data_IF_621796178700
#
_entry.id   IF_621796178700
#
_cell.length_a   1.000
_cell.length_b   1.000
_cell.length_c   1.000
_cell.angle_alpha   90.00
_cell.angle_beta   90.00
_cell.angle_gamma   90.00
#
_symmetry.space_group_name_H-M   'P 1'
#
loop_
_entity.id
_entity.type
_entity.pdbx_description
1 polymer ?
#
# COMPACT_ATOMS: atom_id res chain seq x y z
N UNK A 1 15.50 -48.09 -23.84
CA UNK A 1 15.14 -46.77 -24.42
C UNK A 1 14.85 -45.62 -23.40
N UNK A 2 15.60 -44.61 -23.12
CA UNK A 2 15.36 -43.40 -22.13
C UNK A 2 14.23 -42.31 -22.67
N UNK A 3 13.62 -42.84 -21.69
CA UNK A 3 12.51 -41.17 -22.12
C UNK A 3 13.54 -40.03 -21.84
N UNK A 4 13.36 -39.33 -22.85
CA UNK A 4 13.74 -37.48 -22.41
C UNK A 4 13.02 -37.07 -21.94
N UNK A 5 13.03 -36.65 -20.43
CA UNK A 5 12.23 -35.68 -20.22
C UNK A 5 12.31 -34.39 -20.41
N UNK A 6 10.88 -34.17 -21.15
CA UNK A 6 11.07 -32.77 -21.37
C UNK A 6 10.74 -31.77 -20.62
N UNK A 7 11.72 -31.02 -19.82
CA UNK A 7 12.00 -30.04 -19.24
C UNK A 7 10.38 -29.04 -19.46
N UNK A 8 9.07 -29.29 -19.19
CA UNK A 8 8.79 -27.95 -19.74
C UNK A 8 9.22 -26.48 -19.35
N UNK A 9 9.72 -25.91 -20.17
CA UNK A 9 10.10 -24.43 -19.74
C UNK A 9 8.99 -23.68 -19.12
N UNK A 10 8.99 -23.34 -18.00
CA UNK A 10 8.26 -22.64 -17.14
C UNK A 10 8.18 -21.20 -18.21
N UNK A 11 6.73 -21.16 -19.21
CA UNK A 11 6.48 -19.75 -19.99
C UNK A 11 6.58 -18.69 -18.86
N UNK A 12 7.10 -18.16 -18.21
CA UNK A 12 6.91 -16.87 -17.07
C UNK A 12 6.12 -15.93 -18.66
N UNK A 13 5.12 -16.04 -18.08
CA UNK A 13 4.11 -15.05 -19.07
C UNK A 13 4.28 -13.51 -18.40
N UNK A 14 4.85 -12.64 -19.26
CA UNK A 14 4.95 -11.12 -18.76
C UNK A 14 3.52 -10.67 -17.79
N UNK A 15 3.66 -9.92 -16.66
CA UNK A 15 2.46 -9.73 -16.25
C UNK A 15 1.76 -8.45 -17.09
N UNK A 16 0.30 -8.65 -17.11
CA UNK A 16 -0.20 -7.42 -17.63
C UNK A 16 -0.36 -6.53 -16.94
N UNK A 17 -1.10 -5.04 -17.09
CA UNK A 17 -1.44 -3.65 -16.10
C UNK A 17 -2.22 -4.31 -15.02
N UNK A 18 -3.21 -5.30 -15.12
CA UNK A 18 -3.96 -5.52 -13.89
C UNK A 18 -3.15 -6.10 -12.56
N UNK A 19 -2.39 -6.75 -13.15
CA UNK A 19 -1.97 -8.19 -12.47
C UNK A 19 -0.33 -6.98 -11.81
N UNK A 20 0.11 -6.07 -12.57
CA UNK A 20 0.96 -5.31 -11.63
C UNK A 20 0.60 -4.41 -10.94
N UNK A 21 -0.79 -3.73 -10.95
CA UNK A 21 -1.31 -3.08 -9.92
C UNK A 21 -2.34 -3.74 -8.60
N UNK A 22 -2.30 -4.94 -9.18
CA UNK A 22 -2.79 -5.99 -8.00
C UNK A 22 -1.20 -5.89 -6.83
N UNK A 23 -0.09 -6.48 -7.87
CA UNK A 23 0.86 -6.91 -7.03
C UNK A 23 1.37 -5.54 -5.89
N UNK A 24 1.32 -4.17 -6.35
CA UNK A 24 1.43 -2.75 -5.94
C UNK A 24 0.69 -2.78 -5.17
N UNK A 25 -0.58 -3.14 -5.04
CA UNK A 25 -0.87 -2.53 -3.74
C UNK A 25 -1.21 -3.49 -2.82
N UNK A 26 -0.61 -4.76 -3.04
CA UNK A 26 -0.52 -6.05 -2.02
C UNK A 26 1.19 -5.97 -1.44
N UNK A 27 1.90 -5.63 -2.06
CA UNK A 27 3.29 -5.20 -1.82
C UNK A 27 2.98 -3.81 -0.79
N UNK A 28 2.41 -2.44 -1.29
CA UNK A 28 1.75 -1.50 -0.29
C UNK A 28 1.27 -1.86 1.12
N UNK A 29 0.09 -2.72 0.83
CA UNK A 29 -0.38 -2.60 1.93
C UNK A 29 0.11 -3.59 2.86
N UNK A 30 1.10 -4.46 2.83
CA UNK A 30 2.26 -5.53 3.85
C UNK A 30 3.44 -4.62 4.06
N UNK A 31 3.98 -3.51 3.34
CA UNK A 31 4.81 -2.55 3.97
C UNK A 31 3.99 -1.70 5.27
N UNK A 32 2.65 -1.16 4.90
CA UNK A 32 2.18 -0.08 5.44
C UNK A 32 2.07 -1.18 7.13
N UNK A 33 1.35 -2.32 7.15
CA UNK A 33 1.05 -2.84 8.38
C UNK A 33 2.25 -3.35 8.89
N UNK A 34 3.54 -3.72 8.47
CA UNK A 34 5.13 -4.04 8.93
C UNK A 34 5.07 -2.93 9.55
N UNK A 35 5.39 -1.88 9.02
CA UNK A 35 6.09 -0.48 9.47
C UNK A 35 5.39 -0.14 11.20
N UNK A 36 4.00 -0.58 10.87
CA UNK A 36 3.09 -0.82 12.41
C UNK A 36 3.44 -1.45 13.16
N UNK A 37 4.26 -2.42 13.04
CA UNK A 37 4.32 -3.85 14.32
C UNK A 37 3.32 -4.64 13.97
N UNK A 38 2.46 -4.54 12.95
CA UNK A 38 1.14 -5.50 12.47
C UNK A 38 0.54 -5.04 13.77
N UNK A 39 0.45 -3.83 13.81
CA UNK A 39 -0.86 -3.94 15.35
C UNK A 39 -1.65 -2.32 14.40
N UNK A 40 -2.93 -2.29 14.57
CA UNK A 40 -3.72 -1.69 14.66
C UNK A 40 -3.01 -0.20 15.53
N UNK A 41 -3.13 1.44 14.85
CA UNK A 41 -2.12 2.43 15.53
C UNK A 41 -3.06 3.03 16.58
N UNK A 42 -4.27 2.93 16.39
CA UNK A 42 -5.13 3.37 16.85
C UNK A 42 -6.06 2.64 18.28
N UNK A 43 -6.06 1.49 18.15
CA UNK A 43 -6.10 0.46 19.67
C UNK A 43 -5.91 -0.40 19.67
N UNK A 44 -4.13 -0.83 18.82
CA UNK A 44 -3.52 -1.66 19.46
C UNK A 44 -3.71 -3.00 19.14
N UNK A 45 -5.03 -3.57 18.32
CA UNK A 45 -5.22 -4.81 17.90
C UNK A 45 -4.14 -5.45 17.07
N UNK A 46 -4.09 -6.80 17.37
CA UNK A 46 -3.57 -6.93 16.05
C UNK A 46 -4.40 -8.52 14.96
N UNK A 47 -5.80 -8.53 15.49
CA UNK A 47 -6.65 -8.92 14.52
C UNK A 47 -7.40 -8.10 13.59
N UNK A 48 -7.74 -8.77 12.25
CA UNK A 48 -8.37 -8.11 11.34
C UNK A 48 -7.69 -6.46 10.68
N UNK A 49 -6.22 -6.51 10.83
CA UNK A 49 -5.72 -5.28 9.83
C UNK A 49 -5.61 -5.02 8.58
N UNK A 50 -6.33 -4.01 8.41
CA UNK A 50 -6.35 -3.39 6.58
C UNK A 50 -5.10 -2.21 6.76
N UNK A 51 -4.82 -2.22 5.62
CA UNK A 51 -3.82 -0.54 5.11
C UNK A 51 -4.65 0.28 4.96
N UNK A 52 -5.10 1.68 5.39
CA UNK A 52 -5.93 2.50 4.99
C UNK A 52 -4.72 3.47 4.46
N UNK A 53 -5.81 4.63 3.51
CA UNK A 53 -5.02 5.52 2.81
C UNK A 53 -5.79 6.39 3.36
N UNK A 54 -5.35 7.41 3.91
CA UNK A 54 -5.49 8.59 4.53
C UNK A 54 -6.56 9.70 3.36
N UNK A 55 -5.34 9.74 2.17
CA UNK A 55 -6.22 9.93 0.96
C UNK A 55 -6.66 8.74 0.15
N UNK A 56 -7.80 9.02 0.19
CA UNK A 56 -8.47 7.80 -0.98
C UNK A 56 -7.90 7.77 -2.08
N UNK A 57 -7.33 6.52 -2.24
CA UNK A 57 -6.66 6.22 -3.99
C UNK A 57 -7.55 6.47 -5.14
N UNK A 58 -8.82 6.69 -4.96
CA UNK A 58 -9.46 7.02 -5.80
C UNK A 58 -9.71 8.91 -5.99
N UNK A 59 -9.82 9.55 -5.00
CA UNK A 59 -9.62 10.96 -4.68
C UNK A 59 -7.93 11.00 -5.18
N UNK A 60 -7.03 10.64 -4.87
CA UNK A 60 -5.77 10.88 -5.14
C UNK A 60 -4.62 9.60 -5.46
N UNK A 61 -4.66 9.51 -7.07
CA UNK A 61 -4.08 8.54 -7.27
C UNK A 61 -2.29 8.87 -7.08
N UNK A 62 -1.85 9.99 -7.10
CA UNK A 62 -0.60 10.31 -6.89
C UNK A 62 -0.32 9.81 -5.54
N UNK A 63 -1.09 9.46 -4.59
CA UNK A 63 -0.77 9.11 -3.31
C UNK A 63 -1.39 7.60 -3.04
N UNK A 64 -1.75 6.82 -4.00
CA UNK A 64 -2.25 5.53 -3.72
C UNK A 64 -1.23 4.52 -3.13
N UNK A 65 0.19 4.94 -3.58
CA UNK A 65 1.39 4.25 -3.20
C UNK A 65 2.50 4.71 -2.56
N UNK A 66 2.12 5.65 -1.90
CA UNK A 66 2.68 6.83 -0.69
C UNK A 66 2.87 6.05 0.52
N UNK A 67 4.02 5.66 1.28
CA UNK A 67 4.12 4.80 2.45
C UNK A 67 3.75 6.38 3.61
N UNK A 68 3.65 7.55 3.38
CA UNK A 68 3.37 8.59 4.20
C UNK A 68 1.83 8.27 4.45
N UNK A 69 0.63 7.59 3.16
CA UNK A 69 -0.34 7.71 3.44
C UNK A 69 -0.90 6.66 3.73
N UNK A 70 -0.26 5.81 4.12
CA UNK A 70 -0.75 4.58 4.72
C UNK A 70 -0.51 4.23 6.04
N UNK A 71 -1.71 3.80 6.72
CA UNK A 71 -2.12 4.09 7.86
C UNK A 71 -2.51 2.53 8.76
N UNK A 72 -2.48 1.63 9.49
CA UNK A 72 -2.18 0.35 9.73
C UNK A 72 -3.70 0.11 10.75
N UNK A 73 -4.78 0.39 10.36
CA UNK A 73 -5.98 -0.01 11.15
C UNK A 73 -6.62 -1.16 11.05
N UNK A 74 -7.25 -1.76 12.10
CA UNK A 74 -7.99 -2.92 12.55
C UNK A 74 -9.20 -2.67 11.51
N UNK A 75 -10.20 -3.34 11.49
CA UNK A 75 -11.17 -3.22 10.79
C UNK A 75 -12.29 -2.60 11.83
N UNK A 76 -12.30 -2.51 13.13
CA UNK A 76 -13.59 -1.62 13.67
C UNK A 76 -12.83 -0.68 13.57
N UNK A 77 -11.39 -0.10 13.51
CA UNK A 77 -10.99 1.53 13.41
C UNK A 77 -11.12 1.74 12.25
N UNK A 78 -10.81 1.02 10.88
CA UNK A 78 -11.13 1.40 9.71
C UNK A 78 -12.53 1.52 9.36
N UNK A 79 -13.01 0.54 9.93
CA UNK A 79 -15.09 1.21 10.30
C UNK A 79 -15.20 2.90 10.38
N UNK A 80 -14.44 3.02 11.73
CA UNK A 80 -15.25 4.13 12.27
C UNK A 80 -14.63 5.36 11.43
N UNK A 81 -14.06 4.93 11.03
CA UNK A 81 -12.80 6.38 10.21
C UNK A 81 -14.22 6.56 9.16
N UNK A 82 -14.16 5.95 8.03
CA UNK A 82 -15.15 5.92 7.05
C UNK A 82 -16.61 6.35 7.26
N UNK A 83 -17.48 5.66 8.81
CA UNK A 83 -18.47 5.82 8.82
C UNK A 83 -19.13 6.61 10.11
N UNK A 84 -18.00 6.71 10.68
CA UNK A 84 -18.54 7.33 12.56
C UNK A 84 -17.63 9.09 12.29
N UNK A 85 -16.17 8.65 12.51
CA UNK A 85 -15.28 9.85 13.11
C UNK A 85 -14.32 9.84 12.25
N UNK A 86 -13.31 10.34 11.28
CA UNK A 86 -11.52 10.28 10.83
C UNK A 86 -10.98 10.79 11.91
N UNK A 87 -11.23 11.35 12.72
CA UNK A 87 -10.28 12.83 13.51
C UNK A 87 -9.33 11.76 14.31
N UNK A 88 -9.76 10.67 15.16
CA UNK A 88 -8.63 9.85 15.64
C UNK A 88 -7.93 9.76 14.69
N UNK A 89 -7.39 9.01 13.47
CA UNK A 89 -6.49 8.58 12.60
C UNK A 89 -6.18 10.13 12.49
N UNK A 90 -6.42 11.47 11.94
CA UNK A 90 -5.92 12.41 11.60
C UNK A 90 -4.98 13.09 12.65
N UNK A 91 -5.36 12.54 14.00
CA UNK A 91 -4.99 13.14 14.86
C UNK A 91 -3.47 12.32 15.04
N UNK A 92 -3.70 10.89 15.14
CA UNK A 92 -2.83 9.89 15.41
C UNK A 92 -1.03 10.70 14.12
N UNK A 93 -1.83 10.87 13.20
CA UNK A 93 -0.97 11.36 11.53
C UNK A 93 -0.24 12.47 12.35
N UNK A 94 -0.99 13.45 12.59
CA UNK A 94 -0.50 14.76 13.55
C UNK A 94 0.80 14.67 14.34
N UNK A 95 0.28 13.84 15.28
CA UNK A 95 1.49 13.89 16.77
C UNK A 95 2.21 12.70 16.78
N UNK A 96 2.21 11.48 16.10
CA UNK A 96 3.13 10.86 16.15
C UNK A 96 3.72 10.71 14.41
N UNK A 97 3.17 10.96 13.23
CA UNK A 97 3.89 11.09 12.15
C UNK A 97 3.34 12.78 11.33
N UNK A 98 4.04 13.61 11.88
CA UNK A 98 3.66 15.10 11.44
C UNK A 98 4.38 15.35 9.82
N UNK A 99 5.42 14.59 9.68
CA UNK A 99 6.49 15.01 8.51
C UNK A 99 5.30 13.84 7.50
N UNK A 100 4.79 13.03 7.63
CA UNK A 100 4.34 12.11 6.55
C UNK A 100 2.67 13.19 6.37
N UNK A 101 2.33 13.48 7.65
CA UNK A 101 1.10 14.44 7.54
C UNK A 101 1.11 15.37 6.50
N UNK A 102 2.19 16.19 7.00
CA UNK A 102 2.50 17.32 5.90
C UNK A 102 2.78 17.14 4.12
N UNK A 103 3.34 15.91 4.20
CA UNK A 103 3.60 15.32 2.83
C UNK A 103 2.54 15.07 2.20
N UNK A 104 1.61 14.35 2.98
CA UNK A 104 0.08 14.15 2.39
C UNK A 104 -0.66 15.71 2.12
N UNK A 105 -0.33 16.57 2.71
CA UNK A 105 -1.34 17.33 3.09
C UNK A 105 -0.63 18.41 1.53
N UNK A 106 0.67 18.03 1.66
CA UNK A 106 1.49 18.79 0.33
C UNK A 106 1.04 18.45 -0.99
N UNK A 107 0.97 17.08 -0.99
CA UNK A 107 0.39 16.59 -2.82
C UNK A 107 -0.79 15.86 -3.08
N UNK A 108 -1.76 15.54 -1.77
CA UNK A 108 -3.08 15.40 -2.22
C UNK A 108 -3.94 15.62 -3.18
N UNK A 109 -3.60 17.18 -4.15
CA UNK A 109 -3.90 17.61 -5.62
C UNK A 109 -2.98 17.62 -6.06
N UNK A 110 -1.72 16.52 -6.09
CA UNK A 110 -0.98 16.23 -7.64
C UNK A 110 -1.58 15.37 -8.30
N UNK A 111 -1.71 15.92 -9.67
CA UNK A 111 -1.92 15.01 -10.99
C UNK A 111 -1.08 13.26 -10.75
N UNK A 112 -1.71 12.31 -11.10
CA UNK A 112 -1.32 11.23 -11.15
C UNK A 112 -0.78 11.24 -12.77
N UNK A 113 0.97 10.54 -12.82
CA UNK A 113 0.91 10.21 -14.31
C UNK A 113 0.32 9.28 -15.04
N UNK A 114 0.54 8.85 -16.14
CA UNK A 114 0.24 7.83 -17.14
C UNK A 114 0.29 6.80 -16.60
N UNK A 115 -0.84 6.02 -15.73
CA UNK A 115 -1.43 4.37 -15.16
C UNK A 115 -0.51 3.70 -16.24
N UNK A 116 0.07 3.36 -16.82
CA UNK A 116 0.72 1.81 -17.80
C UNK A 116 1.46 0.98 -17.01
N UNK A 117 1.88 -0.17 -17.71
CA UNK A 117 2.66 -1.00 -16.93
C UNK A 117 3.49 -0.82 -16.56
N UNK A 118 5.21 0.44 -17.27
CA UNK A 118 5.73 0.73 -16.76
C UNK A 118 6.42 1.47 -15.53
N UNK A 119 4.52 2.15 -15.30
CA UNK A 119 4.67 2.92 -13.76
C UNK A 119 4.50 2.08 -12.87
N UNK A 120 3.25 1.17 -12.94
CA UNK A 120 2.85 -0.17 -12.00
C UNK A 120 4.27 -0.76 -11.73
N UNK A 121 4.96 -1.59 -12.36
CA UNK A 121 6.25 -2.13 -12.53
C UNK A 121 7.62 -1.80 -11.74
N UNK A 122 7.37 0.39 -12.11
CA UNK A 122 8.59 0.29 -11.03
C UNK A 122 8.28 1.11 -9.89
N UNK A 123 6.67 1.01 -9.43
CA UNK A 123 6.13 0.80 -7.93
C UNK A 123 6.65 -0.10 -7.37
N UNK A 124 6.24 -1.47 -7.87
CA UNK A 124 6.53 -3.07 -7.71
C UNK A 124 7.74 -2.92 -7.30
N UNK A 125 8.97 -2.40 -8.27
CA UNK A 125 10.52 -2.79 -7.44
C UNK A 125 10.79 -1.68 -6.53
N UNK A 126 10.31 -0.47 -6.59
CA UNK A 126 10.49 0.42 -5.28
C UNK A 126 10.55 -0.20 -4.32
N UNK A 127 8.52 -0.68 -4.00
CA UNK A 127 8.01 -1.47 -3.15
C UNK A 127 9.09 -2.85 -2.40
N UNK A 128 9.53 -3.34 -3.12
CA UNK A 128 10.30 -4.61 -3.23
C UNK A 128 11.68 -4.31 -2.15
N UNK A 129 11.76 -3.49 -3.15
CA UNK A 129 13.31 -2.34 -2.51
C UNK A 129 12.86 -2.48 -1.15
N UNK A 130 11.75 -1.34 -1.00
CA UNK A 130 11.79 -1.05 0.63
C UNK A 130 11.76 -2.19 1.65
N UNK A 131 10.97 -2.91 1.12
CA UNK A 131 10.20 -4.63 2.15
C UNK A 131 12.10 -5.23 2.33
N UNK A 132 13.18 -5.30 1.46
CA UNK A 132 14.03 -6.00 1.39
C UNK A 132 15.23 -5.47 2.44
N UNK A 133 14.90 -4.05 2.97
CA UNK A 133 15.26 -3.28 3.69
C UNK A 133 14.83 -2.90 5.09
N UNK A 134 13.62 -3.59 5.55
CA UNK A 134 12.99 -3.60 6.31
C UNK A 134 13.38 -4.98 7.51
#
# INVERSE_FOLDING_TARGET
MLRKSRKRASSTKALNKKQWCALADALWARIVKLRAGNRCVLCGSDFMLEAHHMVAKGGCGYLRYSLENGLCLCRVCHFRFHNIDPSDAVEYMKTHRPEDYEYVQANKKNVCPTKNVGYYRDIVEYLEGVLKCA
#
